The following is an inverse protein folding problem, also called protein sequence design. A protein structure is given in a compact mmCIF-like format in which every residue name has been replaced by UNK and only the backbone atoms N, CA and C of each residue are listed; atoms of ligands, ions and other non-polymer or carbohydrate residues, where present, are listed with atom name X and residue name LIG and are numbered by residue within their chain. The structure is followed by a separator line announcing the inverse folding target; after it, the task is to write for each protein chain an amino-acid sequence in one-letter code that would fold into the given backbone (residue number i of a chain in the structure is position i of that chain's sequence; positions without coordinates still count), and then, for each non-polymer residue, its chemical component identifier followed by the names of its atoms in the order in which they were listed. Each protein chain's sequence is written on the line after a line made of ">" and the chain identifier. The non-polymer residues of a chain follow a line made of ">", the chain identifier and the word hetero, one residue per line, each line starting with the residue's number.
data_IF_894222753312
#
_entry.id   IF_894222753312
#
_cell.length_a   1.000
_cell.length_b   1.000
_cell.length_c   1.000
_cell.angle_alpha   90.00
_cell.angle_beta   90.00
_cell.angle_gamma   90.00
#
_symmetry.space_group_name_H-M   'P 1'
#
loop_
_entity.id
_entity.type
_entity.pdbx_description
1 polymer ?
#
# COMPACT_ATOMS: atom_id res chain seq x y z
N UNK A 1 -20.75 58.55 -115.14
CA UNK A 1 -20.34 58.95 -113.85
C UNK A 1 -20.23 57.65 -113.18
N UNK A 2 -18.75 57.29 -112.93
CA UNK A 2 -18.24 56.23 -112.31
C UNK A 2 -16.67 56.82 -111.73
N UNK A 3 -17.56 56.79 -110.18
CA UNK A 3 -16.04 57.20 -109.42
C UNK A 3 -15.62 55.67 -109.39
N UNK A 4 -14.19 55.48 -109.44
CA UNK A 4 -13.66 54.52 -109.57
C UNK A 4 -13.15 53.76 -108.08
N UNK A 5 -13.74 53.02 -107.74
CA UNK A 5 -14.07 52.12 -106.51
C UNK A 5 -12.43 52.33 -105.38
N UNK A 6 -11.31 52.45 -106.22
CA UNK A 6 -9.88 52.85 -105.70
C UNK A 6 -9.83 53.45 -104.68
N UNK A 7 -10.26 55.05 -105.35
CA UNK A 7 -10.09 56.29 -104.56
C UNK A 7 -11.10 56.44 -102.98
N UNK A 8 -12.32 56.07 -103.39
CA UNK A 8 -13.21 55.47 -101.99
C UNK A 8 -12.56 54.69 -101.25
N UNK A 9 -11.88 53.89 -101.58
CA UNK A 9 -11.21 52.70 -100.41
C UNK A 9 -9.92 53.31 -99.81
N UNK A 10 -8.80 53.98 -100.56
CA UNK A 10 -8.11 54.56 -100.10
C UNK A 10 -8.34 56.01 -98.95
N UNK A 11 -9.25 56.61 -99.38
CA UNK A 11 -10.02 57.68 -98.55
C UNK A 11 -10.32 56.62 -97.19
N UNK A 12 -11.15 55.38 -97.12
CA UNK A 12 -11.90 55.14 -96.22
C UNK A 12 -10.69 54.32 -94.75
N UNK A 13 -9.51 53.60 -96.30
CA UNK A 13 -7.97 53.46 -95.15
C UNK A 13 -7.37 54.66 -94.47
N UNK A 14 -7.02 55.50 -95.20
CA UNK A 14 -6.50 56.78 -94.21
C UNK A 14 -7.80 57.21 -93.18
N UNK A 15 -9.03 57.45 -93.42
CA UNK A 15 -9.94 57.34 -92.07
C UNK A 15 -9.77 56.22 -91.04
N UNK A 16 -9.56 55.35 -91.37
CA UNK A 16 -9.40 54.06 -90.38
C UNK A 16 -7.81 54.19 -89.79
N UNK A 17 -6.96 54.19 -90.14
CA UNK A 17 -5.39 54.56 -89.99
C UNK A 17 -5.82 55.91 -89.01
N UNK A 18 -6.61 57.33 -89.07
CA UNK A 18 -6.47 58.05 -88.60
C UNK A 18 -7.17 57.68 -87.07
N UNK A 19 -8.49 56.93 -87.44
CA UNK A 19 -9.15 56.27 -86.07
C UNK A 19 -8.31 55.75 -84.92
N UNK A 20 -7.79 54.84 -85.52
CA UNK A 20 -6.23 53.56 -85.03
C UNK A 20 -5.58 54.93 -84.36
N UNK A 21 -5.10 55.75 -84.98
CA UNK A 21 -4.14 56.70 -84.23
C UNK A 21 -4.55 57.67 -83.16
N UNK A 22 -5.56 57.89 -83.11
CA UNK A 22 -6.68 58.64 -82.11
C UNK A 22 -7.06 57.74 -80.93
N UNK A 23 -7.44 56.22 -81.25
CA UNK A 23 -7.60 55.34 -80.29
C UNK A 23 -6.01 55.01 -79.67
N UNK A 24 -5.08 55.19 -80.11
CA UNK A 24 -3.88 54.82 -79.75
C UNK A 24 -3.43 56.11 -78.86
N UNK A 25 -3.60 56.97 -79.58
CA UNK A 25 -3.14 58.12 -78.50
C UNK A 25 -3.93 58.24 -77.20
N UNK A 26 -5.31 58.13 -76.95
CA UNK A 26 -5.76 57.97 -75.82
C UNK A 26 -5.76 56.91 -74.91
N UNK A 27 -5.47 55.26 -75.44
CA UNK A 27 -4.59 54.58 -74.57
C UNK A 27 -3.72 55.08 -74.23
N UNK A 28 -2.81 55.84 -75.21
CA UNK A 28 -1.37 56.04 -73.81
C UNK A 28 -1.44 57.06 -73.14
N UNK A 29 -2.62 58.30 -73.12
CA UNK A 29 -3.21 58.59 -72.20
C UNK A 29 -3.45 58.54 -70.62
N UNK A 30 -4.39 57.27 -71.33
CA UNK A 30 -4.80 56.25 -70.21
C UNK A 30 -3.83 55.76 -69.20
N UNK A 31 -2.63 55.29 -70.04
CA UNK A 31 -2.10 54.79 -69.80
C UNK A 31 -1.00 55.49 -68.80
N UNK A 32 -0.18 56.76 -69.26
CA UNK A 32 0.15 57.84 -68.61
C UNK A 32 -0.50 58.03 -67.05
N UNK A 33 -1.55 58.08 -67.19
CA UNK A 33 -2.99 58.51 -66.03
C UNK A 33 -2.68 57.34 -64.79
N UNK A 34 -2.98 56.63 -65.30
CA UNK A 34 -3.03 54.86 -64.72
C UNK A 34 -0.91 55.34 -63.77
N UNK A 35 -0.19 55.18 -64.40
CA UNK A 35 1.45 55.59 -64.04
C UNK A 35 0.98 56.29 -62.96
N UNK A 36 0.87 57.31 -63.43
CA UNK A 36 0.66 58.59 -62.45
C UNK A 36 -0.41 58.41 -60.69
N UNK A 37 -1.35 57.61 -61.22
CA UNK A 37 -1.67 56.95 -59.93
C UNK A 37 -1.23 56.32 -59.21
N UNK A 38 -0.32 55.20 -59.75
CA UNK A 38 0.25 53.92 -59.23
C UNK A 38 1.25 54.83 -58.50
N UNK A 39 1.65 55.80 -59.04
CA UNK A 39 3.01 56.38 -58.39
C UNK A 39 2.30 57.49 -57.21
N UNK A 40 1.44 57.64 -57.26
CA UNK A 40 1.04 58.95 -56.46
C UNK A 40 0.44 57.40 -55.20
N UNK A 41 0.01 56.01 -55.47
CA UNK A 41 -0.23 55.18 -54.68
C UNK A 41 1.02 54.78 -53.95
N UNK A 42 1.82 54.74 -54.60
CA UNK A 42 3.47 54.23 -53.66
C UNK A 42 3.62 54.84 -53.13
N UNK A 43 3.98 56.77 -53.53
CA UNK A 43 4.23 57.61 -52.67
C UNK A 43 3.37 57.56 -51.10
N UNK A 44 2.53 57.01 -51.51
CA UNK A 44 1.21 57.16 -49.83
C UNK A 44 1.35 56.29 -49.26
N UNK A 45 1.65 54.91 -49.91
CA UNK A 45 2.13 53.92 -49.02
C UNK A 45 3.24 53.76 -48.68
N UNK A 46 4.33 54.43 -48.84
CA UNK A 46 5.47 55.10 -48.30
C UNK A 46 6.01 55.90 -47.03
N UNK A 47 4.64 56.59 -47.55
CA UNK A 47 4.50 57.32 -46.50
C UNK A 47 3.50 57.03 -44.94
N UNK A 48 2.60 56.46 -45.52
CA UNK A 48 2.26 55.77 -44.43
C UNK A 48 3.33 54.48 -43.39
N UNK A 49 3.76 53.87 -44.19
CA UNK A 49 4.70 53.17 -43.51
C UNK A 49 6.06 53.54 -43.04
N UNK A 50 6.27 54.84 -43.79
CA UNK A 50 7.44 55.91 -42.52
C UNK A 50 6.38 56.07 -41.57
N UNK A 51 4.93 56.49 -40.94
CA UNK A 51 4.60 56.70 -39.94
C UNK A 51 4.39 55.62 -38.87
N UNK A 52 4.12 54.69 -39.83
CA UNK A 52 4.00 53.63 -38.64
C UNK A 52 5.20 52.88 -37.83
N UNK A 53 6.50 52.92 -38.64
CA UNK A 53 7.42 52.66 -38.16
C UNK A 53 7.81 53.91 -37.19
N UNK A 54 7.95 54.81 -37.35
CA UNK A 54 7.97 56.37 -36.20
C UNK A 54 7.04 55.94 -35.11
N UNK A 55 5.81 55.80 -35.48
CA UNK A 55 4.87 55.09 -34.03
C UNK A 55 5.16 53.91 -33.39
N UNK A 56 5.95 53.20 -33.85
CA UNK A 56 6.81 51.86 -33.45
C UNK A 56 7.71 52.02 -32.83
N UNK A 57 8.70 52.76 -33.41
CA UNK A 57 9.92 53.39 -32.95
C UNK A 57 9.60 54.03 -31.22
N UNK A 58 8.43 55.00 -31.49
CA UNK A 58 8.40 55.85 -30.29
C UNK A 58 7.48 54.82 -29.00
N UNK A 59 7.10 53.65 -29.02
CA UNK A 59 6.21 52.76 -28.13
C UNK A 59 7.62 52.10 -28.09
N UNK A 60 8.67 51.72 -28.61
CA UNK A 60 9.78 50.69 -27.64
C UNK A 60 10.82 51.74 -27.20
N UNK A 61 10.77 53.06 -27.55
CA UNK A 61 11.84 53.95 -26.85
C UNK A 61 10.85 54.75 -25.70
N UNK A 62 9.78 54.71 -25.30
CA UNK A 62 8.83 54.97 -24.21
C UNK A 62 8.67 53.98 -23.01
N UNK A 63 8.70 52.33 -23.91
CA UNK A 63 8.51 51.06 -23.20
C UNK A 63 10.17 51.45 -22.35
N UNK A 64 11.19 51.49 -23.52
CA UNK A 64 12.53 51.15 -22.54
C UNK A 64 12.79 51.83 -21.53
N UNK A 65 12.27 53.62 -21.75
CA UNK A 65 12.41 54.47 -20.61
C UNK A 65 11.27 53.58 -19.02
N UNK A 66 10.37 53.20 -19.30
CA UNK A 66 9.83 52.65 -18.47
C UNK A 66 10.11 51.35 -18.15
N UNK A 67 11.34 50.65 -18.28
CA UNK A 67 11.73 49.85 -18.12
C UNK A 67 12.57 49.45 -16.39
N UNK A 68 12.37 48.73 -15.50
CA UNK A 68 12.88 49.39 -14.29
C UNK A 68 14.65 49.17 -14.31
N UNK A 69 15.04 50.01 -13.83
CA UNK A 69 16.63 49.67 -13.56
C UNK A 69 17.40 48.49 -13.16
N UNK A 70 18.52 47.78 -14.06
CA UNK A 70 18.63 46.63 -13.50
C UNK A 70 19.25 46.37 -11.88
N UNK A 71 19.36 48.02 -11.86
CA UNK A 71 19.71 47.60 -10.04
C UNK A 71 18.37 47.61 -9.00
N UNK A 72 16.86 47.59 -9.60
CA UNK A 72 15.99 47.40 -9.11
C UNK A 72 15.36 45.92 -9.19
N UNK A 73 15.89 45.45 -10.12
CA UNK A 73 15.87 43.63 -10.38
C UNK A 73 16.69 43.08 -9.37
N UNK A 74 17.89 43.82 -9.42
CA UNK A 74 18.56 42.44 -8.32
C UNK A 74 18.23 43.05 -6.98
N UNK A 75 18.12 43.99 -6.71
CA UNK A 75 17.20 44.68 -5.03
C UNK A 75 16.29 43.46 -4.67
N UNK A 76 15.22 44.00 -6.00
CA UNK A 76 13.80 42.70 -5.82
C UNK A 76 14.32 41.43 -5.86
N UNK A 77 15.19 40.72 -6.51
CA UNK A 77 15.83 39.04 -6.47
C UNK A 77 16.57 38.79 -4.93
N UNK A 78 17.24 40.03 -4.35
CA UNK A 78 17.94 39.68 -2.82
C UNK A 78 16.57 39.68 -1.94
N UNK A 79 15.87 40.88 -2.05
CA UNK A 79 14.72 40.83 -0.97
C UNK A 79 13.89 39.13 -1.42
N UNK A 80 13.56 38.53 -2.64
CA UNK A 80 13.08 37.35 -2.79
C UNK A 80 13.64 35.93 -1.97
N UNK A 81 14.90 36.49 -2.63
CA UNK A 81 15.84 35.18 -1.76
C UNK A 81 15.86 35.11 -0.46
N UNK A 82 16.22 36.47 0.23
CA UNK A 82 15.92 37.06 1.56
C UNK A 82 14.67 36.26 2.03
N UNK A 83 13.46 36.54 1.38
CA UNK A 83 12.26 35.61 1.98
C UNK A 83 12.14 34.51 1.88
N UNK A 84 12.53 33.54 1.05
CA UNK A 84 12.81 32.33 0.36
C UNK A 84 13.53 31.59 1.41
N UNK A 85 14.84 32.48 2.04
CA UNK A 85 15.58 32.05 3.00
C UNK A 85 15.02 31.85 4.43
N UNK A 86 14.50 32.96 4.56
CA UNK A 86 13.36 32.67 5.77
C UNK A 86 12.49 32.11 6.38
N UNK A 87 11.37 31.52 4.62
CA UNK A 87 10.23 30.67 5.33
C UNK A 87 11.05 29.31 5.15
N UNK A 88 12.19 28.99 4.68
CA UNK A 88 13.31 27.81 4.84
C UNK A 88 13.30 27.49 5.64
N UNK A 89 14.19 28.66 6.51
CA UNK A 89 14.29 28.64 8.01
C UNK A 89 13.08 28.10 8.92
N UNK A 90 12.01 28.80 8.77
CA UNK A 90 10.77 28.80 9.42
C UNK A 90 10.25 27.25 9.59
N UNK A 91 10.20 26.60 8.11
CA UNK A 91 10.09 25.52 7.73
C UNK A 91 10.81 24.14 8.65
N UNK A 92 11.94 24.52 8.72
CA UNK A 92 13.03 23.70 9.25
C UNK A 92 12.86 23.93 11.58
N UNK A 93 12.37 24.90 11.60
CA UNK A 93 11.86 25.00 12.92
C UNK A 93 11.12 24.15 12.99
N UNK A 94 9.68 24.55 12.36
CA UNK A 94 8.78 23.87 12.52
C UNK A 94 8.65 22.17 12.42
N UNK A 95 9.83 21.27 11.51
CA UNK A 95 9.80 20.60 11.31
C UNK A 95 10.48 19.60 12.56
N UNK A 96 11.48 20.71 13.23
CA UNK A 96 12.65 20.36 14.36
C UNK A 96 11.92 20.28 15.57
N UNK A 97 10.81 21.22 15.47
CA UNK A 97 9.84 21.05 16.55
C UNK A 97 8.86 20.02 16.59
N UNK A 98 8.18 18.99 15.49
CA UNK A 98 7.23 17.89 15.24
C UNK A 98 8.64 16.40 15.60
N UNK A 99 9.81 16.81 15.22
CA UNK A 99 10.65 15.48 15.51
C UNK A 99 10.65 15.59 16.92
N UNK A 100 10.81 16.71 17.81
CA UNK A 100 11.14 16.35 18.82
C UNK A 100 9.63 16.37 19.91
N UNK A 101 8.75 16.72 19.32
CA UNK A 101 7.34 16.27 20.01
C UNK A 101 7.35 14.71 19.66
N UNK A 102 7.52 14.32 18.53
CA UNK A 102 7.08 13.30 17.92
C UNK A 102 8.16 11.94 18.97
N UNK A 103 9.37 12.39 19.41
CA UNK A 103 10.39 11.75 20.48
C UNK A 103 10.11 12.08 21.59
N UNK A 104 9.55 12.87 22.10
CA UNK A 104 8.67 13.16 23.06
C UNK A 104 7.07 11.67 23.67
N UNK A 105 6.48 11.85 22.74
CA UNK A 105 5.42 10.93 22.43
C UNK A 105 6.15 9.62 22.42
N UNK A 106 7.13 9.31 21.36
CA UNK A 106 7.73 8.16 21.47
C UNK A 106 8.21 7.72 23.13
N UNK A 107 8.81 8.70 23.66
CA UNK A 107 9.48 8.08 25.44
C UNK A 107 8.17 8.25 26.49
N UNK A 108 7.06 8.82 26.19
CA UNK A 108 6.13 8.59 27.37
C UNK A 108 5.00 6.97 26.56
N UNK A 109 5.50 6.57 25.52
CA UNK A 109 4.77 5.53 24.97
C UNK A 109 5.69 4.04 25.57
N UNK A 110 6.51 4.42 25.49
CA UNK A 110 7.53 3.59 26.14
C UNK A 110 7.68 3.45 27.48
N UNK A 111 7.40 4.56 28.31
CA UNK A 111 6.99 4.41 29.75
C UNK A 111 5.96 4.13 30.32
N UNK A 112 5.12 4.10 29.09
CA UNK A 112 3.16 3.45 29.58
C UNK A 112 3.24 2.01 29.55
N UNK A 113 4.41 1.71 27.82
CA UNK A 113 4.80 -0.06 27.63
C UNK A 113 4.96 -0.47 29.20
N UNK A 114 6.26 0.26 29.37
CA UNK A 114 7.18 -0.83 30.93
C UNK A 114 6.18 -0.76 31.80
N UNK A 115 5.75 -0.03 32.32
CA UNK A 115 4.50 0.48 33.29
C UNK A 115 3.71 -0.82 33.30
N UNK A 116 2.94 -0.66 31.60
CA UNK A 116 2.35 -1.62 31.49
C UNK A 116 2.53 -3.21 32.12
N UNK A 117 3.73 -3.54 31.69
CA UNK A 117 4.63 -4.51 31.54
C UNK A 117 4.64 -5.09 33.22
N UNK A 118 5.02 -4.64 33.85
CA UNK A 118 5.21 -4.12 35.20
C UNK A 118 4.36 -4.12 36.52
N UNK A 119 2.80 -4.27 35.61
CA UNK A 119 1.47 -4.04 36.53
C UNK A 119 1.45 -5.51 35.67
N UNK A 120 1.30 -5.99 35.05
CA UNK A 120 0.61 -7.56 34.65
C UNK A 120 2.11 -8.45 35.07
N UNK A 121 3.38 -7.96 35.37
CA UNK A 121 4.13 -8.97 36.58
C UNK A 121 3.83 -9.26 37.96
N UNK A 122 3.24 -7.78 38.50
CA UNK A 122 2.66 -8.32 39.26
C UNK A 122 1.74 -8.51 39.71
N UNK A 123 0.35 -8.60 38.68
CA UNK A 123 -0.52 -9.03 38.74
C UNK A 123 -0.58 -10.91 38.54
N UNK A 124 0.70 -11.34 37.82
CA UNK A 124 1.20 -12.79 38.14
C UNK A 124 1.48 -13.41 39.13
N UNK A 125 2.12 -12.55 39.77
CA UNK A 125 3.27 -12.75 41.13
C UNK A 125 1.99 -12.88 41.94
N UNK A 126 0.94 -11.97 42.47
CA UNK A 126 0.08 -12.27 43.18
C UNK A 126 -1.11 -13.30 43.29
N UNK A 127 -1.04 -13.55 41.70
CA UNK A 127 -1.93 -14.75 41.22
C UNK A 127 -1.35 -16.28 41.52
N UNK A 128 0.22 -16.20 41.36
CA UNK A 128 1.20 -17.07 41.70
C UNK A 128 1.27 -17.34 43.53
N UNK A 129 1.29 -16.22 44.30
CA UNK A 129 1.00 -16.20 45.83
C UNK A 129 -0.19 -16.74 45.77
N UNK A 130 -1.52 -16.26 45.13
CA UNK A 130 -2.38 -17.09 45.77
C UNK A 130 -2.58 -18.57 45.46
N UNK A 131 -2.09 -18.89 44.33
CA UNK A 131 -1.94 -20.85 44.31
C UNK A 131 -1.36 -21.13 45.19
N UNK A 132 -0.13 -20.55 45.28
CA UNK A 132 0.97 -21.10 46.28
C UNK A 132 0.08 -21.09 48.21
N UNK A 133 -0.57 -20.10 48.22
CA UNK A 133 -1.51 -20.49 49.48
C UNK A 133 -2.78 -21.01 49.49
N UNK A 134 -3.52 -21.72 48.21
CA UNK A 134 -4.60 -22.53 47.62
C UNK A 134 -3.79 -24.10 48.21
N UNK A 135 -2.88 -24.29 47.71
CA UNK A 135 -1.85 -25.45 47.67
C UNK A 135 -1.98 -25.90 48.94
N UNK A 136 -0.98 -25.00 49.90
CA UNK A 136 -0.82 -25.44 51.08
C UNK A 136 -2.07 -25.16 52.15
N UNK A 137 -3.02 -24.75 51.86
CA UNK A 137 -4.26 -24.87 52.02
C UNK A 137 -5.50 -26.21 52.23
N UNK A 138 -4.93 -26.61 50.96
CA UNK A 138 -5.51 -28.13 49.92
C UNK A 138 -4.66 -29.52 50.84
N UNK A 139 -3.52 -29.24 51.24
CA UNK A 139 -2.66 -30.15 51.54
C UNK A 139 -2.57 -29.91 52.67
N UNK A 140 -3.34 -29.47 53.36
CA UNK A 140 -3.53 -29.07 55.25
C UNK A 140 -4.79 -29.19 55.35
N UNK A 141 -5.71 -29.43 54.66
CA UNK A 141 -7.01 -30.06 54.34
C UNK A 141 -7.05 -31.73 53.68
N UNK A 142 -6.31 -31.87 53.25
CA UNK A 142 -5.82 -33.22 52.93
C UNK A 142 -5.28 -33.90 54.30
N UNK A 143 -4.49 -33.49 54.73
CA UNK A 143 -4.06 -34.10 56.20
C UNK A 143 -4.83 -34.53 57.18
N UNK A 144 -5.52 -32.92 57.49
CA UNK A 144 -6.60 -32.79 58.62
C UNK A 144 -7.84 -34.58 57.80
N UNK A 145 -7.65 -34.33 56.66
CA UNK A 145 -8.77 -35.70 56.45
C UNK A 145 -8.16 -36.89 56.79
N UNK A 146 -7.46 -37.24 56.34
CA UNK A 146 -6.36 -38.22 56.49
C UNK A 146 -6.42 -38.83 58.22
N UNK A 147 -6.14 -38.00 58.63
CA UNK A 147 -5.82 -37.90 60.38
C UNK A 147 -7.06 -38.38 60.82
N UNK A 148 -8.16 -37.98 60.44
CA UNK A 148 -10.36 -37.99 60.86
C UNK A 148 -10.38 -39.63 60.50
N UNK A 149 -9.56 -40.18 58.98
CA UNK A 149 -9.61 -41.42 58.58
C UNK A 149 -8.61 -42.57 59.90
N UNK A 150 -7.33 -42.17 60.06
CA UNK A 150 -6.60 -42.97 60.65
C UNK A 150 -7.15 -42.90 62.28
N UNK A 151 -7.61 -42.01 62.71
CA UNK A 151 -8.69 -41.96 63.91
C UNK A 151 -10.13 -42.90 64.47
N UNK A 152 -10.46 -42.75 63.04
CA UNK A 152 -11.81 -43.96 62.74
C UNK A 152 -11.20 -44.78 62.44
N UNK A 153 -10.10 -45.91 61.73
CA UNK A 153 -9.56 -47.28 61.94
C UNK A 153 -9.34 -47.38 63.20
N UNK A 154 -8.48 -46.26 63.69
CA UNK A 154 -7.73 -46.81 65.34
C UNK A 154 -9.08 -46.89 66.08
N UNK A 155 -10.04 -46.30 66.23
CA UNK A 155 -11.10 -46.66 67.51
C UNK A 155 -12.12 -47.79 66.81
N UNK A 156 -11.90 -48.27 66.04
CA UNK A 156 -12.84 -49.27 65.55
C UNK A 156 -12.21 -50.66 65.97
N UNK A 157 -12.84 -50.81 67.45
CA UNK A 157 -12.37 -52.40 67.95
C UNK A 157 -12.09 -53.31 67.13
N UNK A 158 -10.60 -53.90 67.33
CA UNK A 158 -10.42 -55.46 66.58
C UNK A 158 -11.42 -56.53 67.41
N UNK A 159 -12.46 -56.36 67.42
CA UNK A 159 -12.92 -57.38 67.70
C UNK A 159 -12.19 -58.88 66.86
N UNK A 160 -11.66 -59.81 67.29
CA UNK A 160 -10.59 -60.70 67.35
C UNK A 160 -11.25 -61.11 65.37
N UNK A 161 -10.38 -60.49 64.17
CA UNK A 161 -10.63 -61.39 63.23
C UNK A 161 -11.65 -62.15 62.08
N UNK A 162 -12.55 -62.55 62.80
CA UNK A 162 -13.82 -63.20 62.63
C UNK A 162 -15.20 -62.21 61.44
N UNK A 163 -14.82 -61.23 61.90
CA UNK A 163 -15.69 -59.85 60.97
C UNK A 163 -15.19 -59.59 59.73
N UNK A 164 -14.07 -59.76 59.46
CA UNK A 164 -13.77 -58.91 58.87
C UNK A 164 -14.16 -59.60 56.76
N UNK A 165 -14.40 -60.67 57.05
CA UNK A 165 -15.45 -61.16 55.43
C UNK A 165 -16.87 -60.40 55.68
N UNK A 166 -17.27 -60.02 56.55
CA UNK A 166 -18.57 -59.46 56.66
C UNK A 166 -18.36 -58.03 56.48
N UNK A 167 -17.15 -57.30 56.95
CA UNK A 167 -17.35 -55.74 56.90
C UNK A 167 -16.67 -55.49 55.43
N UNK A 168 -15.77 -56.78 54.61
CA UNK A 168 -15.49 -56.82 53.23
C UNK A 168 -16.92 -56.07 52.50
N UNK A 169 -17.62 -57.46 52.38
CA UNK A 169 -19.18 -57.85 52.37
C UNK A 169 -19.85 -56.65 52.42
N UNK A 170 -20.08 -55.65 53.65
CA UNK A 170 -20.83 -54.51 53.91
C UNK A 170 -20.42 -53.27 53.03
N UNK A 171 -18.92 -53.48 52.91
CA UNK A 171 -18.47 -52.35 52.16
C UNK A 171 -18.52 -52.52 50.58
N UNK A 172 -18.62 -53.09 50.20
CA UNK A 172 -18.91 -53.94 48.51
C UNK A 172 -19.94 -53.36 48.51
N UNK A 173 -20.96 -53.62 49.38
CA UNK A 173 -22.55 -53.28 49.28
C UNK A 173 -22.21 -51.66 49.42
N UNK A 174 -22.13 -51.19 50.21
CA UNK A 174 -21.96 -49.76 50.46
C UNK A 174 -20.87 -48.87 49.27
N UNK A 175 -19.75 -49.20 48.99
CA UNK A 175 -19.82 -48.99 47.93
C UNK A 175 -20.15 -48.44 46.69
N UNK A 176 -21.19 -49.80 46.01
CA UNK A 176 -22.06 -50.40 44.99
C UNK A 176 -20.96 -51.26 44.21
N UNK A 177 -21.48 -52.25 43.93
CA UNK A 177 -20.74 -52.92 42.81
C UNK A 177 -20.86 -51.95 41.65
N UNK A 178 -19.75 -51.47 41.52
CA UNK A 178 -19.34 -50.75 40.87
C UNK A 178 -17.27 -50.87 40.32
N UNK A 179 -16.87 -51.90 40.64
CA UNK A 179 -16.14 -52.62 40.28
C UNK A 179 -15.86 -53.59 39.24
N UNK A 180 -16.51 -52.60 37.98
CA UNK A 180 -16.27 -53.95 36.76
C UNK A 180 -15.46 -54.64 37.16
N UNK A 181 -14.88 -55.56 36.99
CA UNK A 181 -13.32 -56.01 36.61
C UNK A 181 -12.71 -56.94 37.69
N UNK A 182 -11.93 -57.49 37.32
CA UNK A 182 -11.24 -59.13 37.94
C UNK A 182 -10.26 -57.47 39.21
N UNK A 183 -10.08 -58.36 40.26
CA UNK A 183 -9.08 -57.82 40.82
C UNK A 183 -7.72 -57.69 40.33
N UNK A 184 -6.94 -58.70 39.63
CA UNK A 184 -5.98 -58.12 38.31
C UNK A 184 -6.46 -56.91 37.15
N UNK A 185 -7.20 -56.79 36.43
CA UNK A 185 -7.49 -55.64 35.71
C UNK A 185 -7.77 -54.35 36.90
N UNK A 186 -7.85 -54.48 37.72
CA UNK A 186 -8.23 -53.49 38.49
C UNK A 186 -6.52 -52.51 39.08
N UNK A 187 -5.97 -53.76 39.18
CA UNK A 187 -4.36 -53.75 39.53
C UNK A 187 -3.47 -53.23 38.77
N UNK A 188 -3.77 -53.69 37.06
CA UNK A 188 -3.27 -53.68 35.90
C UNK A 188 -3.51 -52.39 35.61
N UNK A 189 -4.62 -51.73 35.69
CA UNK A 189 -5.22 -50.32 35.56
C UNK A 189 -4.49 -49.17 36.29
N UNK A 190 -4.01 -49.96 37.87
CA UNK A 190 -3.81 -48.80 38.97
C UNK A 190 -1.82 -48.55 38.53
N UNK A 191 -1.25 -50.12 37.82
CA UNK A 191 -0.02 -49.95 37.22
C UNK A 191 0.45 -48.88 36.29
N UNK A 192 -1.11 -49.54 35.16
CA UNK A 192 -0.77 -48.30 34.10
C UNK A 192 -0.83 -46.60 34.32
N UNK A 193 -1.46 -46.08 35.65
CA UNK A 193 -1.65 -45.04 36.04
C UNK A 193 -0.22 -44.53 36.90
N UNK A 194 0.51 -45.37 37.39
CA UNK A 194 1.50 -45.36 38.41
C UNK A 194 2.74 -45.23 37.31
N UNK A 195 3.03 -46.15 36.32
CA UNK A 195 4.25 -46.60 35.78
C UNK A 195 4.80 -45.62 34.96
N UNK A 196 6.31 -45.15 34.89
CA UNK A 196 6.57 -43.71 34.23
C UNK A 196 6.13 -43.83 32.52
N UNK A 197 5.62 -42.47 32.41
CA UNK A 197 5.09 -42.38 30.99
C UNK A 197 6.44 -42.41 29.79
N UNK A 198 7.22 -43.47 29.43
CA UNK A 198 8.40 -43.54 28.80
C UNK A 198 7.54 -43.59 27.26
N UNK A 199 7.83 -42.71 26.52
CA UNK A 199 6.63 -42.11 25.54
C UNK A 199 6.24 -43.00 24.61
N UNK A 200 5.18 -43.43 24.41
CA UNK A 200 4.46 -43.19 22.52
C UNK A 200 3.06 -43.22 22.90
N UNK A 201 2.77 -42.01 22.63
CA UNK A 201 0.44 -41.22 22.36
C UNK A 201 1.29 -41.21 20.90
N UNK A 202 0.94 -42.49 20.41
CA UNK A 202 -0.26 -42.21 18.93
C UNK A 202 -1.38 -41.74 19.20
N UNK A 203 -1.35 -40.70 17.56
CA UNK A 203 -2.38 -40.39 17.32
C UNK A 203 -4.18 -41.20 17.88
N UNK A 204 -5.23 -40.32 18.92
CA UNK A 204 -6.38 -40.47 18.94
C UNK A 204 -7.12 -39.90 17.88
N UNK A 205 -7.43 -40.64 17.04
CA UNK A 205 -8.09 -40.57 15.85
C UNK A 205 -9.90 -39.71 16.59
N UNK A 206 -10.26 -38.47 16.39
CA UNK A 206 -11.52 -38.13 16.62
C UNK A 206 -12.33 -37.99 15.29
N UNK A 207 -13.32 -38.65 15.75
CA UNK A 207 -14.68 -38.83 14.84
C UNK A 207 -14.66 -37.62 13.41
N UNK A 208 -13.80 -38.05 12.64
CA UNK A 208 -14.35 -37.27 11.22
C UNK A 208 -15.67 -36.55 11.12
N UNK A 209 -16.26 -35.58 11.78
CA UNK A 209 -17.56 -34.73 10.84
C UNK A 209 -16.55 -34.27 9.56
N UNK A 210 -17.67 -34.50 8.94
CA UNK A 210 -17.25 -34.27 7.23
C UNK A 210 -16.35 -32.51 7.45
N UNK A 211 -15.59 -32.07 6.82
CA UNK A 211 -15.05 -30.83 6.44
C UNK A 211 -16.11 -30.08 5.50
N UNK A 212 -17.05 -29.54 6.44
CA UNK A 212 -18.04 -28.24 5.41
C UNK A 212 -16.59 -27.26 4.91
N UNK A 213 -17.13 -27.33 3.85
CA UNK A 213 -16.05 -26.49 3.03
C UNK A 213 -15.42 -25.27 3.58
N UNK A 214 -13.72 -25.09 3.85
CA UNK A 214 -13.68 -23.99 4.70
C UNK A 214 -14.00 -22.98 4.00
N UNK A 215 -14.70 -22.24 4.06
CA UNK A 215 -15.13 -20.72 2.89
C UNK A 215 -13.77 -19.98 3.65
N UNK A 216 -12.69 -19.67 2.71
CA UNK A 216 -11.91 -18.71 3.14
C UNK A 216 -12.05 -17.47 3.87
N UNK A 217 -11.77 -17.17 4.80
CA UNK A 217 -11.69 -15.35 4.99
C UNK A 217 -12.13 -14.66 4.33
N UNK A 218 -10.89 -14.55 3.19
CA UNK A 218 -10.40 -13.68 2.52
C UNK A 218 -11.60 -13.64 1.64
N UNK A 219 -12.55 -14.39 0.96
CA UNK A 219 -14.03 -14.56 0.44
C UNK A 219 -15.34 -13.58 1.50
N UNK A 220 -14.93 -13.55 2.33
CA UNK A 220 -16.34 -12.93 2.90
C UNK A 220 -16.65 -11.57 2.83
N UNK A 221 -15.18 -10.75 1.72
CA UNK A 221 -16.15 -9.89 1.33
C UNK A 221 -16.33 -8.40 2.41
N UNK A 222 -15.53 -8.37 3.78
CA UNK A 222 -15.61 -7.61 4.67
C UNK A 222 -15.02 -6.59 4.02
N UNK A 223 -15.78 -5.27 4.03
CA UNK A 223 -15.83 -4.39 3.53
C UNK A 223 -15.72 -3.32 5.07
N UNK A 224 -14.61 -3.08 5.23
CA UNK A 224 -14.60 -2.59 7.03
C UNK A 224 -14.54 -1.25 6.48
N UNK A 225 -14.55 -0.34 5.42
CA UNK A 225 -14.21 0.54 5.34
C UNK A 225 -13.18 1.84 5.15
N UNK A 226 -11.83 0.73 5.45
CA UNK A 226 -10.72 1.23 6.04
C UNK A 226 -10.02 1.06 4.87
N UNK A 227 -9.12 1.95 4.05
CA UNK A 227 -8.33 2.22 3.21
C UNK A 227 -7.52 0.63 3.18
N UNK A 228 -7.14 0.24 1.96
CA UNK A 228 -6.42 -1.34 2.07
C UNK A 228 -5.00 -0.42 2.83
N UNK A 229 -4.51 -1.22 4.35
CA UNK A 229 -2.92 -0.96 4.60
C UNK A 229 -2.36 -0.96 3.60
N UNK A 230 -1.61 -0.17 3.20
CA UNK A 230 -0.63 -0.49 2.06
C UNK A 230 0.52 -1.58 2.21
N UNK A 231 0.57 -2.23 1.24
CA UNK A 231 1.09 -3.95 1.35
C UNK A 231 2.38 -3.68 2.53
N UNK A 232 2.13 -4.91 3.10
CA UNK A 232 3.76 -4.36 4.30
C UNK A 232 5.13 -4.71 3.83
N UNK A 233 5.61 -3.70 4.08
CA UNK A 233 7.19 -3.86 3.42
C UNK A 233 7.81 -5.08 3.08
N UNK A 234 7.14 -6.40 3.62
CA UNK A 234 7.76 -7.59 3.47
C UNK A 234 6.83 -8.34 2.26
N UNK A 235 7.06 -7.42 1.18
CA UNK A 235 6.11 -8.25 -0.27
C UNK A 235 5.10 -8.97 0.09
N UNK A 236 4.11 -8.25 0.36
CA UNK A 236 2.72 -8.46 0.29
C UNK A 236 1.77 -9.36 -0.21
N UNK A 237 0.44 -9.47 -0.15
CA UNK A 237 0.18 -10.68 -0.68
C UNK A 237 0.36 -10.91 -2.41
N UNK A 238 0.05 -9.60 -3.02
CA UNK A 238 0.56 -9.32 -4.53
C UNK A 238 1.95 -8.98 -4.94
N UNK A 239 2.60 -8.95 -4.02
CA UNK A 239 4.62 -8.36 -4.61
C UNK A 239 5.08 -8.87 -4.26
N UNK A 240 5.93 -9.16 -5.19
CA UNK A 240 7.70 -10.03 -5.47
C UNK A 240 8.71 -9.79 -4.08
N UNK A 241 8.66 -11.37 -3.40
CA UNK A 241 9.37 -11.23 -1.91
C UNK A 241 11.07 -10.66 -2.10
N UNK A 242 11.05 -10.88 -3.29
CA UNK A 242 12.65 -10.55 -3.65
C UNK A 242 12.84 -8.87 -3.92
N UNK A 243 12.09 -8.19 -4.69
CA UNK A 243 12.57 -7.57 -5.38
C UNK A 243 11.43 -6.21 -4.76
N UNK A 244 10.48 -6.70 -3.58
CA UNK A 244 9.53 -5.58 -3.48
C UNK A 244 8.89 -4.51 -4.70
N UNK A 245 9.32 -4.84 -5.87
CA UNK A 245 8.30 -3.54 -7.06
C UNK A 245 7.72 -4.27 -8.17
N UNK A 246 7.43 -5.55 -8.28
CA UNK A 246 7.09 -6.35 -9.41
C UNK A 246 5.79 -7.00 -8.49
N UNK A 247 4.78 -7.46 -9.29
CA UNK A 247 3.81 -8.32 -8.98
C UNK A 247 4.07 -9.56 -9.07
N UNK A 248 3.94 -10.88 -8.04
CA UNK A 248 4.13 -12.16 -7.70
C UNK A 248 3.52 -13.02 -9.04
N UNK A 249 4.13 -13.55 -9.54
CA UNK A 249 3.93 -14.16 -11.25
C UNK A 249 4.03 -15.75 -11.55
N UNK A 250 5.16 -16.65 -10.92
CA UNK A 250 5.54 -17.35 -10.51
C UNK A 250 5.72 -17.83 -9.18
N UNK A 251 5.20 -19.66 -9.66
CA UNK A 251 5.45 -20.59 -8.40
C UNK A 251 6.36 -21.25 -8.59
N UNK A 252 7.37 -21.41 -7.51
CA UNK A 252 8.13 -22.51 -7.23
C UNK A 252 7.90 -24.03 -7.16
N UNK A 253 8.20 -24.63 -7.90
CA UNK A 253 7.80 -26.30 -8.51
C UNK A 253 8.80 -27.19 -7.68
N UNK A 254 8.04 -27.69 -6.82
CA UNK A 254 7.32 -28.67 -6.28
C UNK A 254 6.61 -27.72 -5.06
N UNK A 255 7.34 -26.87 -4.22
CA UNK A 255 6.68 -26.26 -3.39
C UNK A 255 5.14 -26.04 -3.29
N UNK A 256 4.91 -25.28 -5.14
CA UNK A 256 3.66 -24.24 -4.91
C UNK A 256 3.87 -22.82 -4.87
N UNK A 257 4.94 -22.43 -4.27
CA UNK A 257 4.80 -20.90 -3.68
C UNK A 257 4.95 -20.15 -4.68
N UNK A 258 3.91 -19.26 -4.78
CA UNK A 258 3.68 -17.95 -5.30
C UNK A 258 4.54 -16.68 -4.92
N UNK A 259 5.58 -17.09 -5.26
CA UNK A 259 6.67 -15.54 -4.14
C UNK A 259 7.38 -14.59 -5.00
N UNK A 260 7.74 -15.07 -6.48
CA UNK A 260 8.53 -14.20 -7.42
C UNK A 260 8.02 -13.81 -8.27
N UNK A 261 8.41 -12.86 -8.86
CA UNK A 261 8.02 -12.59 -10.43
C UNK A 261 9.36 -12.59 -11.40
N UNK A 262 8.96 -13.03 -12.60
CA UNK A 262 9.56 -13.71 -13.49
C UNK A 262 10.95 -13.34 -13.61
N UNK A 263 11.30 -11.79 -13.48
CA UNK A 263 12.76 -11.77 -13.63
C UNK A 263 13.61 -12.06 -12.37
N UNK A 264 12.76 -12.04 -11.17
CA UNK A 264 13.63 -12.69 -9.90
C UNK A 264 13.73 -14.24 -9.76
N UNK A 265 12.67 -15.43 -10.67
CA UNK A 265 12.30 -16.82 -10.75
C UNK A 265 13.75 -17.12 -11.54
N UNK A 266 14.19 -16.35 -12.58
CA UNK A 266 15.62 -17.19 -13.42
C UNK A 266 16.54 -16.77 -12.71
N UNK A 267 16.74 -15.97 -11.59
CA UNK A 267 17.76 -15.67 -11.04
C UNK A 267 17.91 -17.06 -10.02
N UNK A 268 17.20 -17.77 -9.57
CA UNK A 268 17.08 -18.47 -8.27
C UNK A 268 16.65 -20.02 -8.59
N UNK A 269 17.35 -20.89 -7.45
CA UNK A 269 17.48 -22.37 -7.44
C UNK A 269 16.77 -22.92 -6.23
N UNK A 270 16.37 -21.91 -5.22
CA UNK A 270 15.56 -22.56 -4.22
C UNK A 270 14.23 -21.15 -3.65
N UNK A 271 13.86 -22.03 -2.98
CA UNK A 271 12.60 -21.24 -3.30
C UNK A 271 12.77 -20.08 -2.07
N UNK A 272 12.64 -18.84 -1.92
CA UNK A 272 12.65 -17.96 -0.87
C UNK A 272 11.81 -18.45 0.24
N UNK A 273 10.81 -18.75 0.09
CA UNK A 273 9.90 -19.01 1.38
C UNK A 273 10.45 -20.45 2.05
N UNK A 274 10.57 -21.18 1.57
CA UNK A 274 10.76 -22.70 2.08
C UNK A 274 12.06 -23.30 2.20
N UNK A 275 12.54 -22.64 0.87
CA UNK A 275 14.20 -23.10 0.53
C UNK A 275 14.32 -24.56 0.23
N UNK A 276 12.97 -24.64 -0.39
CA UNK A 276 12.95 -25.87 -1.02
C UNK A 276 13.55 -26.11 -2.55
N UNK A 277 14.46 -26.59 -3.11
CA UNK A 277 15.29 -27.31 -4.32
C UNK A 277 13.79 -26.47 -5.83
N UNK A 278 14.03 -25.81 -6.42
CA UNK A 278 13.01 -25.70 -7.51
C UNK A 278 13.56 -26.46 -8.59
N UNK A 279 12.55 -27.01 -9.50
CA UNK A 279 12.64 -27.61 -10.42
C UNK A 279 12.65 -27.13 -11.68
N UNK A 280 11.57 -26.08 -11.30
CA UNK A 280 11.40 -25.41 -11.99
C UNK A 280 10.28 -24.10 -11.48
N UNK A 281 10.04 -22.73 -12.32
CA UNK A 281 9.55 -22.16 -12.43
C UNK A 281 7.91 -22.08 -13.15
N UNK A 282 6.66 -22.06 -12.46
CA UNK A 282 5.57 -21.72 -13.48
C UNK A 282 4.39 -20.64 -12.95
N UNK A 283 4.18 -20.06 -14.07
CA UNK A 283 3.38 -19.15 -14.26
C UNK A 283 1.70 -19.99 -14.06
N UNK A 284 1.42 -19.68 -12.66
CA UNK A 284 -0.03 -20.81 -12.70
C UNK A 284 -1.05 -19.91 -13.29
N UNK A 285 -2.08 -20.09 -13.68
CA UNK A 285 -3.13 -20.13 -14.56
C UNK A 285 -4.32 -18.99 -13.88
N UNK A 286 -4.24 -17.93 -14.20
CA UNK A 286 -5.24 -16.84 -13.44
C UNK A 286 -6.65 -18.11 -13.33
N UNK A 287 -7.18 -17.95 -11.77
CA UNK A 287 -8.70 -18.97 -11.45
C UNK A 287 -9.60 -17.81 -11.95
#
# INVERSE_FOLDING_TARGET
>A
MHSSPLYTEQRAAAAERKAAQAEAALREKEAADKRAEEEKARRRAKAAEATAAKKEAKAKNNKAKKAPSAFALEEERKAKAAAEVRAQEERAAQLAAEQESARRAEREAAELADAAEQAALREDAELAEALRRSEVDAEEALARRVSRCEEAVSSESTGGGGDLPLRVERLEVSLGAATAGSLEERVSAIERLIGPEAGEAAEQHLPVTEPRSAVSLADAGLDTGRPAAPESTMGGDTTCIVCFARVKSHAAVPCGHLCACGPCSELMQECPYCREPVIMWMVPRPV
#
